data_IF_285971918291
#
_entry.id   IF_285971918291
#
_cell.length_a   1.000
_cell.length_b   1.000
_cell.length_c   1.000
_cell.angle_alpha   90.00
_cell.angle_beta   90.00
_cell.angle_gamma   90.00
#
_symmetry.space_group_name_H-M   'P 1'
#
loop_
_entity.id
_entity.type
_entity.pdbx_description
1 polymer ?
#
# COMPACT_ATOMS: atom_id res chain seq x y z
N UNK A 1 3.14 -7.29 11.65
CA UNK A 1 4.01 -5.88 11.28
C UNK A 1 5.12 -6.06 10.86
N UNK A 2 5.24 -4.96 9.21
CA UNK A 2 6.40 -5.28 8.79
C UNK A 2 6.69 -3.77 8.84
N UNK A 3 7.92 -2.91 8.57
CA UNK A 3 8.45 -1.94 8.33
C UNK A 3 9.35 -1.69 7.73
N UNK A 4 9.44 -1.19 6.70
CA UNK A 4 10.65 -0.97 5.50
C UNK A 4 10.80 0.40 5.31
N UNK A 5 12.43 1.24 5.77
CA UNK A 5 12.34 2.69 5.87
C UNK A 5 13.55 2.27 5.68
N UNK A 6 14.21 3.86 4.95
CA UNK A 6 15.63 3.91 4.65
C UNK A 6 16.12 3.34 3.89
N UNK A 7 15.69 2.00 3.20
CA UNK A 7 16.24 1.07 2.42
C UNK A 7 16.37 1.36 0.82
N UNK A 8 16.77 2.88 0.09
CA UNK A 8 16.83 2.80 -0.53
C UNK A 8 16.95 2.25 -2.33
N UNK A 9 17.18 0.99 -1.75
CA UNK A 9 17.37 -0.36 -2.78
C UNK A 9 16.40 -1.33 -3.04
N UNK A 10 15.45 -1.27 -1.99
CA UNK A 10 14.15 -2.30 -1.86
C UNK A 10 13.02 -1.83 -2.23
N UNK A 11 12.60 -1.83 -3.50
CA UNK A 11 11.59 -1.07 -3.98
C UNK A 11 10.26 -1.70 -4.63
N UNK A 12 10.44 -3.26 -4.66
CA UNK A 12 10.24 -4.20 -5.34
C UNK A 12 9.39 -5.07 -4.36
N UNK A 13 8.10 -5.31 -4.16
CA UNK A 13 7.51 -5.63 -3.01
C UNK A 13 6.63 -7.03 -3.23
N UNK A 14 6.81 -7.66 -4.45
CA UNK A 14 5.97 -8.84 -4.73
C UNK A 14 6.16 -9.75 -4.17
N UNK A 15 6.88 -9.69 -3.61
CA UNK A 15 7.70 -11.35 -2.74
C UNK A 15 6.79 -11.47 -1.39
N UNK A 16 5.75 -10.65 -1.43
CA UNK A 16 4.74 -10.07 -0.31
C UNK A 16 3.56 -11.02 -0.54
N UNK A 17 3.53 -11.02 -2.15
CA UNK A 17 2.51 -12.06 -2.39
C UNK A 17 2.18 -12.94 -1.69
N UNK A 18 0.60 -13.13 -1.55
CA UNK A 18 -0.42 -14.65 -0.95
C UNK A 18 0.37 -14.53 0.94
N UNK A 19 0.90 -13.17 1.21
CA UNK A 19 1.53 -13.08 2.88
C UNK A 19 0.04 -13.12 3.61
N UNK A 20 0.02 -14.04 4.56
CA UNK A 20 -1.25 -14.66 5.12
C UNK A 20 -1.27 -13.91 7.06
N UNK A 21 0.20 -13.09 7.43
CA UNK A 21 0.45 -12.72 8.58
C UNK A 21 0.60 -11.46 9.22
N UNK A 22 1.40 -10.83 7.83
CA UNK A 22 1.23 -9.12 8.11
C UNK A 22 -0.23 -8.62 8.09
N UNK A 23 -0.70 -7.83 9.02
CA UNK A 23 -1.25 -7.11 8.92
C UNK A 23 -1.60 -5.70 8.97
N UNK A 24 -0.62 -5.15 9.18
CA UNK A 24 0.49 -3.90 9.48
C UNK A 24 1.75 -3.93 8.60
N UNK A 25 1.37 -3.60 7.33
CA UNK A 25 3.12 -2.70 6.40
C UNK A 25 3.16 -1.08 6.16
N UNK A 26 4.33 -0.58 6.68
CA UNK A 26 5.24 0.14 6.14
C UNK A 26 6.43 0.59 5.22
N UNK A 27 6.04 0.93 3.91
CA UNK A 27 6.90 0.82 2.98
C UNK A 27 7.58 2.60 2.72
N UNK A 28 9.01 2.76 2.66
CA UNK A 28 9.00 3.95 2.34
C UNK A 28 9.44 4.35 0.76
N UNK A 29 9.82 3.41 0.05
CA UNK A 29 9.43 3.55 -0.93
C UNK A 29 9.49 2.20 -1.84
N UNK A 30 8.50 2.15 -3.11
CA UNK A 30 7.65 0.91 -3.47
C UNK A 30 7.63 1.86 -5.02
N UNK A 31 8.03 0.73 -6.06
CA UNK A 31 7.79 0.56 -7.56
C UNK A 31 6.47 0.71 -7.56
N UNK A 32 5.51 -0.39 -7.02
CA UNK A 32 3.68 -1.17 -7.54
C UNK A 32 3.31 -1.38 -6.16
N UNK A 33 1.95 -1.12 -5.90
CA UNK A 33 1.21 -1.55 -5.18
C UNK A 33 0.52 -2.73 -5.49
N UNK A 34 0.82 -3.28 -6.70
CA UNK A 34 -0.31 -4.45 -7.23
C UNK A 34 -0.43 -5.71 -6.56
N UNK A 35 0.80 -5.86 -5.81
CA UNK A 35 0.13 -7.09 -5.02
C UNK A 35 -0.33 -6.86 -3.38
N UNK A 36 -0.99 -6.02 -3.25
CA UNK A 36 -1.96 -5.95 -1.88
C UNK A 36 -3.07 -6.62 -2.09
N UNK A 37 -3.99 -6.65 -3.06
CA UNK A 37 -5.15 -7.38 -3.03
C UNK A 37 -4.53 -8.93 -3.11
N UNK A 38 -3.37 -9.27 -2.95
CA UNK A 38 -3.29 -10.93 -2.52
C UNK A 38 -2.51 -11.04 -1.32
N UNK A 39 -2.63 -10.06 -0.21
CA UNK A 39 -1.94 -9.88 1.03
C UNK A 39 -3.54 -10.37 1.81
N UNK A 40 -3.51 -11.73 2.27
CA UNK A 40 -4.67 -12.08 3.04
C UNK A 40 -5.12 -11.16 4.57
N UNK A 41 -3.86 -10.81 4.64
CA UNK A 41 -4.17 -10.40 5.92
C UNK A 41 -3.89 -8.81 6.51
N UNK A 42 -3.74 -7.79 5.22
CA UNK A 42 -3.52 -6.99 5.43
C UNK A 42 -4.68 -6.36 5.88
N UNK A 43 -4.56 -5.19 6.47
CA UNK A 43 -5.18 -4.41 7.33
C UNK A 43 -5.44 -2.69 7.51
N UNK A 44 -3.80 -2.54 7.65
CA UNK A 44 -3.52 -1.27 7.34
C UNK A 44 -1.85 -0.70 6.63
N UNK A 45 -2.03 -0.40 5.87
CA UNK A 45 -1.07 0.37 4.75
C UNK A 45 -0.77 1.20 4.64
N UNK A 46 1.02 1.46 5.24
CA UNK A 46 1.48 3.16 5.22
C UNK A 46 2.34 3.62 4.00
N UNK A 47 2.75 4.28 3.38
CA UNK A 47 3.63 4.34 2.25
C UNK A 47 4.35 5.82 2.11
N UNK A 48 5.50 5.82 1.78
CA UNK A 48 5.72 7.60 1.26
C UNK A 48 5.98 8.13 -0.12
N UNK A 49 6.10 7.32 -1.46
CA UNK A 49 6.98 6.71 -2.04
C UNK A 49 6.44 5.84 -3.19
N UNK A 50 5.38 6.08 -3.98
CA UNK A 50 5.07 4.89 -4.66
C UNK A 50 5.43 5.80 -6.25
N UNK A 51 5.91 5.10 -6.72
CA UNK A 51 6.86 5.29 -8.28
C UNK A 51 5.57 5.08 -9.63
N UNK A 52 4.90 4.19 -9.04
CA UNK A 52 3.43 4.07 -10.26
C UNK A 52 2.68 5.29 -10.51
N UNK A 53 2.31 5.46 -8.90
CA UNK A 53 1.39 6.58 -8.67
C UNK A 53 0.41 5.63 -8.84
N UNK A 54 0.09 4.35 -9.02
CA UNK A 54 -1.28 3.83 -9.35
C UNK A 54 -1.84 2.88 -7.55
N UNK A 55 -3.21 3.78 -7.56
CA UNK A 55 -3.77 3.54 -6.22
C UNK A 55 -5.40 2.78 -6.47
N UNK A 56 -5.40 2.32 -7.76
CA UNK A 56 -6.83 1.99 -7.69
C UNK A 56 -6.70 -0.09 -7.27
N UNK A 57 -5.18 -0.54 -7.08
CA UNK A 57 -5.26 -1.23 -7.13
C UNK A 57 -5.49 -1.88 -5.40
N UNK A 58 -5.13 -0.96 -4.57
CA UNK A 58 -5.99 -0.93 -2.78
C UNK A 58 -7.61 -1.17 -2.84
N UNK A 59 -7.92 -0.62 -4.23
CA UNK A 59 -9.49 -1.12 -4.08
C UNK A 59 -10.27 -2.24 -4.38
N UNK A 60 -8.95 -3.21 -4.84
CA UNK A 60 -9.45 -4.40 -5.18
C UNK A 60 -9.02 -5.53 -3.40
N UNK A 61 -8.65 -5.08 -2.25
CA UNK A 61 -8.00 -5.06 -1.23
C UNK A 61 -9.36 -5.42 -0.53
N UNK A 62 -9.88 -6.96 -0.16
CA UNK A 62 -10.70 -7.34 0.99
C UNK A 62 -10.46 -7.50 1.92
N UNK A 63 -9.44 -6.97 2.46
CA UNK A 63 -9.07 -6.84 3.98
C UNK A 63 -8.05 -5.79 4.28
N UNK A 64 -8.24 -4.91 3.66
CA UNK A 64 -7.10 -3.63 4.13
C UNK A 64 -8.46 -2.26 4.48
N UNK A 65 -8.05 -2.08 5.55
CA UNK A 65 -9.08 -0.77 5.79
C UNK A 65 -8.75 0.23 6.41
N UNK A 66 -7.47 0.63 6.36
CA UNK A 66 -6.99 1.65 6.46
C UNK A 66 -5.25 1.83 5.42
N UNK A 67 -5.40 3.10 4.88
CA UNK A 67 -4.28 3.49 3.94
C UNK A 67 -3.68 4.78 4.56
N UNK A 68 -2.67 5.31 5.13
CA UNK A 68 -2.03 6.65 4.90
C UNK A 68 -0.44 6.83 3.66
N UNK A 69 -0.60 7.80 3.78
CA UNK A 69 0.72 8.35 2.52
C UNK A 69 1.06 9.53 2.90
N UNK A 70 2.24 9.74 2.55
CA UNK A 70 2.68 11.39 2.52
C UNK A 70 4.16 11.44 1.83
N UNK A 71 4.12 12.30 0.89
CA UNK A 71 3.20 13.17 0.29
C UNK A 71 1.79 12.54 -0.70
N UNK A 72 0.69 13.51 -0.75
CA UNK A 72 -0.69 13.34 -1.07
C UNK A 72 0.19 13.84 -2.52
N UNK A 73 0.69 13.11 -3.20
CA UNK A 73 1.43 13.57 -4.56
C UNK A 73 -0.13 13.63 -5.74
N UNK A 74 0.34 15.09 -6.65
CA UNK A 74 -0.88 15.10 -7.99
C UNK A 74 -0.81 13.98 -8.41
N UNK A 75 0.46 13.10 -8.61
CA UNK A 75 0.57 12.65 -9.82
C UNK A 75 -0.24 10.92 -9.32
N UNK A 76 -0.53 10.63 -7.94
CA UNK A 76 -1.14 9.74 -7.48
C UNK A 76 -2.91 9.79 -8.56
N UNK A 77 -3.16 8.32 -8.56
CA UNK A 77 -4.33 8.52 -9.48
C UNK A 77 -5.76 8.31 -8.33
N UNK A 78 -5.36 8.99 -7.03
CA UNK A 78 -6.59 9.41 -5.79
C UNK A 78 -6.03 9.46 -5.07
N UNK A 79 -6.68 10.53 -4.33
CA UNK A 79 -6.24 10.98 -2.80
C UNK A 79 -6.55 10.26 -1.13
N UNK A 80 -5.66 10.43 -1.00
CA UNK A 80 -5.92 9.72 0.59
C UNK A 80 -7.40 9.38 1.25
N UNK A 81 -8.20 10.49 0.92
CA UNK A 81 -9.59 10.43 1.81
C UNK A 81 -10.71 9.68 1.01
N UNK A 82 -10.21 9.80 -0.76
CA UNK A 82 -10.81 9.16 -1.69
C UNK A 82 -10.88 7.40 -1.41
N UNK A 83 -9.21 7.17 -1.34
CA UNK A 83 -9.39 5.23 -1.12
C UNK A 83 -9.49 5.38 0.50
N UNK A 84 -9.53 5.99 1.18
CA UNK A 84 -10.32 5.63 2.52
C UNK A 84 -11.89 5.35 2.32
N UNK A 85 -12.61 6.16 2.11
CA UNK A 85 -13.83 6.58 1.73
C UNK A 85 -14.39 4.91 0.64
N UNK A 86 -13.38 4.56 -0.01
CA UNK A 86 -13.67 3.28 -0.91
C UNK A 86 -13.49 2.05 -0.51
N UNK A 87 -12.50 1.70 0.56
CA UNK A 87 -11.71 0.80 1.53
C UNK A 87 -12.68 0.41 2.51
N UNK A 88 -13.09 1.64 3.62
CA UNK A 88 -14.03 1.45 4.17
C UNK A 88 -15.28 1.37 4.62
N UNK A 89 -15.97 0.86 3.06
CA UNK A 89 -17.29 0.47 3.08
C UNK A 89 -17.80 -1.12 3.33
#
# INVERSE_FOLDING_TARGET
YLHVEKCKKLTEFSFLRDNESICDLFLSDVDSLSFIPEMKSIKNLKFWNLKDGDLSYLLNSSTLKTVDFHPDKKSYSHRKDEINKKIGK
#
